data_IF_887694101174
#
_entry.id   IF_887694101174
#
_cell.length_a   1.000
_cell.length_b   1.000
_cell.length_c   1.000
_cell.angle_alpha   90.00
_cell.angle_beta   90.00
_cell.angle_gamma   90.00
#
_symmetry.space_group_name_H-M   'P 1'
#
loop_
_entity.id
_entity.type
_entity.pdbx_description
1 polymer ?
#
# COMPACT_ATOMS: atom_id res chain seq x y z
N UNK A 1 -13.25 4.25 -16.66
CA UNK A 1 -13.97 5.20 -15.34
C UNK A 1 -12.46 5.59 -14.35
N UNK A 2 -12.79 7.28 -14.40
CA UNK A 2 -11.83 7.60 -13.48
C UNK A 2 -12.10 8.37 -12.01
N UNK A 3 -11.67 6.79 -11.46
CA UNK A 3 -11.55 7.65 -9.77
C UNK A 3 -10.79 9.04 -9.93
N UNK A 4 -11.69 9.94 -9.99
CA UNK A 4 -11.61 11.39 -9.41
C UNK A 4 -10.91 11.20 -7.69
N UNK A 5 -9.43 10.84 -7.28
CA UNK A 5 -9.53 11.09 -6.02
C UNK A 5 -9.46 13.22 -5.86
N UNK A 6 -10.31 13.29 -5.20
CA UNK A 6 -10.39 14.89 -4.63
C UNK A 6 -8.67 14.66 -3.84
N UNK A 7 -8.18 15.24 -4.49
CA UNK A 7 -6.55 15.38 -3.66
C UNK A 7 -6.34 16.62 -2.62
N UNK A 8 -6.98 16.43 -1.46
CA UNK A 8 -6.55 17.02 -0.47
C UNK A 8 -5.24 16.20 0.13
N UNK A 9 -4.12 17.01 -0.54
CA UNK A 9 -3.29 16.30 -0.19
C UNK A 9 -2.97 16.10 1.45
N UNK A 10 -3.59 15.39 2.53
CA UNK A 10 -3.45 14.88 3.64
C UNK A 10 -1.99 14.43 4.06
N UNK A 11 -1.19 15.46 4.01
CA UNK A 11 0.15 15.12 4.76
C UNK A 11 0.15 14.29 5.90
N UNK A 12 -0.11 12.95 5.79
CA UNK A 12 -0.35 12.06 6.91
C UNK A 12 1.56 11.82 6.80
N UNK A 13 2.32 11.86 7.82
CA UNK A 13 3.37 12.03 8.35
C UNK A 13 4.57 11.60 6.86
N UNK A 14 4.85 12.59 6.38
CA UNK A 14 5.82 12.45 5.33
C UNK A 14 5.76 11.82 3.78
N UNK A 15 4.65 10.96 3.81
CA UNK A 15 4.69 10.29 2.47
C UNK A 15 2.98 10.66 1.74
N UNK A 16 2.95 10.79 0.36
CA UNK A 16 1.85 10.65 -0.16
C UNK A 16 0.99 9.60 -0.01
N UNK A 17 -0.33 9.92 0.35
CA UNK A 17 -1.27 9.04 0.23
C UNK A 17 -2.60 8.57 -0.73
N UNK A 18 -3.25 8.14 -1.14
CA UNK A 18 -4.73 7.77 -1.70
C UNK A 18 -5.50 7.78 -0.42
N UNK A 19 -6.61 8.71 -0.31
CA UNK A 19 -7.16 8.68 0.76
C UNK A 19 -8.96 9.17 0.14
N UNK A 20 -10.05 8.44 0.84
CA UNK A 20 -11.27 9.22 0.70
C UNK A 20 -11.65 9.21 2.19
N UNK A 21 -12.39 10.58 2.12
CA UNK A 21 -13.45 10.59 3.28
C UNK A 21 -14.20 9.27 3.85
N UNK A 22 -13.93 9.38 5.21
CA UNK A 22 -14.65 8.06 6.14
C UNK A 22 -16.19 8.23 5.71
N UNK A 23 -16.82 7.31 5.34
CA UNK A 23 -18.77 8.01 4.76
C UNK A 23 -19.25 6.83 5.93
N UNK A 24 -18.20 6.67 7.01
CA UNK A 24 -18.82 6.32 8.64
C UNK A 24 -18.76 7.48 9.53
N UNK A 25 -18.00 8.29 9.25
CA UNK A 25 -17.38 9.51 10.58
C UNK A 25 -18.75 10.71 10.27
N UNK A 26 -19.37 10.46 11.61
CA UNK A 26 -20.36 11.30 12.06
C UNK A 26 -20.06 13.37 11.82
N UNK A 27 -18.41 13.39 11.92
CA UNK A 27 -18.20 14.96 11.99
C UNK A 27 -17.58 15.34 10.47
N UNK A 28 -17.45 14.42 9.64
CA UNK A 28 -16.54 14.28 8.02
C UNK A 28 -14.82 14.67 8.76
N UNK A 29 -14.68 14.47 9.81
CA UNK A 29 -13.42 13.86 11.07
C UNK A 29 -12.97 12.81 10.39
N UNK A 30 -11.87 12.35 9.69
CA UNK A 30 -11.50 11.26 9.50
C UNK A 30 -11.26 11.23 7.87
N UNK A 31 -10.35 10.26 7.30
CA UNK A 31 -9.46 9.46 6.37
C UNK A 31 -9.37 8.18 5.99
N UNK A 32 -9.49 7.44 5.11
CA UNK A 32 -9.45 5.78 4.84
C UNK A 32 -8.80 6.06 4.18
N UNK A 33 -7.26 5.64 4.33
CA UNK A 33 -6.35 5.55 3.91
C UNK A 33 -6.27 4.13 2.71
N UNK A 34 -6.36 4.29 1.29
CA UNK A 34 -6.62 3.67 0.39
C UNK A 34 -5.07 3.16 -0.42
N UNK A 35 -4.44 3.74 -0.27
CA UNK A 35 -3.16 3.03 -0.90
C UNK A 35 -1.88 4.55 -0.94
N UNK A 36 -0.80 3.76 -1.90
CA UNK A 36 -0.04 5.51 -2.15
C UNK A 36 0.67 4.42 -3.80
N UNK A 37 1.85 5.42 -3.84
CA UNK A 37 2.85 4.91 -4.89
C UNK A 37 3.96 3.99 -4.34
N UNK A 38 4.22 2.93 -5.21
CA UNK A 38 5.65 1.95 -4.52
C UNK A 38 7.03 2.67 -4.31
N UNK A 39 7.48 3.23 -3.47
CA UNK A 39 8.63 4.35 -3.60
C UNK A 39 9.74 4.08 -4.61
N UNK A 40 9.61 2.39 -5.18
CA UNK A 40 10.54 2.35 -6.35
C UNK A 40 9.72 2.20 -7.73
N UNK A 41 8.97 1.38 -8.23
CA UNK A 41 8.42 2.10 -9.69
C UNK A 41 7.70 3.18 -9.44
N UNK A 42 6.76 3.68 -8.53
CA UNK A 42 5.82 4.39 -8.70
C UNK A 42 4.52 3.89 -9.01
N UNK A 43 4.49 2.49 -9.26
CA UNK A 43 2.81 2.06 -9.64
C UNK A 43 1.86 2.59 -8.27
N UNK A 44 0.81 2.23 -8.65
CA UNK A 44 -0.30 2.57 -7.57
C UNK A 44 -0.70 2.07 -7.03
N UNK A 45 -0.62 1.23 -6.09
CA UNK A 45 -0.93 -0.07 -4.83
C UNK A 45 -1.62 0.23 -3.56
N UNK A 46 -2.63 -0.61 -3.15
CA UNK A 46 -3.46 -0.30 -2.28
C UNK A 46 -2.70 -0.89 -0.83
N UNK A 47 -3.17 -0.65 0.00
CA UNK A 47 -3.07 -0.99 1.27
C UNK A 47 -3.43 -2.19 1.83
N UNK A 48 -4.37 -2.99 1.40
CA UNK A 48 -4.14 -4.65 1.58
C UNK A 48 -2.20 -5.15 1.40
N UNK A 49 -2.34 -5.81 2.44
CA UNK A 49 -0.99 -6.81 2.42
C UNK A 49 -0.75 -8.08 0.99
N UNK A 50 -1.75 -8.22 0.66
CA UNK A 50 -1.55 -8.82 -0.73
C UNK A 50 -1.40 -8.09 -1.78
N UNK A 51 -1.61 -6.23 -1.62
CA UNK A 51 -1.01 -5.64 -2.79
C UNK A 51 0.27 -4.90 -2.58
N UNK A 52 0.56 -4.50 -1.19
CA UNK A 52 1.44 -3.34 -1.05
C UNK A 52 2.00 -4.04 0.57
N UNK A 53 3.59 -3.83 0.83
CA UNK A 53 4.59 -4.18 2.49
C UNK A 53 4.56 -1.85 2.65
N UNK A 54 4.86 -1.54 3.62
CA UNK A 54 4.78 -0.41 4.67
C UNK A 54 6.01 -1.07 5.56
N UNK A 55 7.23 -0.37 5.31
CA UNK A 55 7.62 0.08 6.47
C UNK A 55 8.49 0.99 6.99
N UNK A 56 8.73 1.75 5.75
CA UNK A 56 9.12 3.12 6.05
C UNK A 56 8.22 3.94 4.16
N UNK A 57 8.61 3.16 3.71
CA UNK A 57 7.88 3.70 2.56
C UNK A 57 6.89 2.70 2.00
N UNK A 58 6.01 2.81 0.73
CA UNK A 58 5.00 1.64 0.64
C UNK A 58 5.90 0.80 -0.37
N UNK A 59 5.89 -0.19 -1.02
CA UNK A 59 6.39 -1.07 -1.96
C UNK A 59 5.57 -2.20 -2.49
N UNK A 60 5.30 -2.28 -3.71
CA UNK A 60 4.66 -2.77 -4.26
C UNK A 60 4.40 -4.19 -4.19
N UNK A 61 4.01 -5.60 -4.47
CA UNK A 61 4.52 -6.81 -4.43
C UNK A 61 5.65 -6.78 -4.78
N UNK A 62 6.08 -6.69 -5.84
CA UNK A 62 7.16 -7.09 -6.52
C UNK A 62 8.34 -6.52 -6.35
N UNK A 63 8.58 -5.24 -6.32
CA UNK A 63 9.64 -4.73 -5.51
C UNK A 63 9.40 -4.77 -3.90
N UNK A 64 8.72 -5.03 -2.87
CA UNK A 64 8.78 -5.95 -1.93
C UNK A 64 9.81 -7.35 -1.83
N UNK A 65 9.40 -7.55 -2.37
CA UNK A 65 10.11 -9.74 -2.92
C UNK A 65 11.40 -8.47 -3.86
N UNK A 66 11.94 -7.86 -4.52
CA UNK A 66 13.12 -8.19 -5.19
C UNK A 66 13.90 -7.73 -4.53
N UNK A 67 13.69 -6.63 -3.06
CA UNK A 67 14.13 -6.09 -2.30
C UNK A 67 14.21 -6.69 -1.07
N UNK A 68 13.93 -7.57 -0.72
CA UNK A 68 13.62 -8.19 0.31
C UNK A 68 15.01 -8.24 1.28
N UNK A 69 16.39 -8.28 0.95
CA UNK A 69 17.39 -8.21 1.61
C UNK A 69 17.36 -6.89 2.45
N UNK A 70 16.77 -5.57 1.71
CA UNK A 70 17.02 -4.26 2.29
C UNK A 70 15.66 -4.50 3.82
N UNK A 71 15.20 -5.31 3.91
CA UNK A 71 14.12 -5.42 5.04
C UNK A 71 14.68 -6.34 6.36
N UNK A 72 14.74 -5.95 7.55
CA UNK A 72 14.86 -6.85 8.53
C UNK A 72 14.26 -8.42 8.71
N UNK A 73 15.22 -9.12 9.17
CA UNK A 73 14.98 -10.46 9.12
C UNK A 73 13.18 -10.92 9.42
N UNK A 74 13.15 -9.99 10.95
CA UNK A 74 11.50 -10.38 11.06
C UNK A 74 10.51 -9.95 9.78
N UNK A 75 10.82 -9.34 9.17
CA UNK A 75 9.79 -8.23 7.72
C UNK A 75 9.92 -9.20 6.68
N UNK A 76 11.00 -10.31 6.62
CA UNK A 76 11.88 -11.19 5.42
C UNK A 76 10.69 -11.78 5.22
N UNK A 77 9.82 -12.33 6.85
CA UNK A 77 8.83 -13.81 6.47
C UNK A 77 7.60 -13.29 6.58
N UNK A 78 7.38 -12.17 7.20
CA UNK A 78 6.02 -11.50 7.01
C UNK A 78 5.30 -11.04 5.87
N UNK A 79 6.29 -10.41 4.91
CA UNK A 79 6.11 -10.28 2.87
C UNK A 79 6.20 -11.64 2.17
N UNK A 80 5.95 -12.28 3.00
CA UNK A 80 6.20 -13.48 1.49
C UNK A 80 5.31 -14.82 1.79
N UNK A 81 4.45 -15.01 3.07
CA UNK A 81 4.13 -15.97 3.51
C UNK A 81 2.03 -15.88 3.35
N UNK A 82 1.93 -14.75 2.84
CA UNK A 82 0.32 -14.61 1.77
C UNK A 82 0.90 -14.98 0.68
N UNK A 83 1.90 -14.99 0.16
CA UNK A 83 2.17 -14.92 -1.74
C UNK A 83 1.71 -16.19 -2.29
N UNK A 84 3.15 -17.27 -1.45
CA UNK A 84 2.87 -18.82 -1.59
C UNK A 84 1.79 -19.49 -1.95
N UNK A 85 0.62 -19.20 -1.18
CA UNK A 85 -0.82 -19.61 -0.99
C UNK A 85 -1.63 -19.32 -2.13
N UNK A 86 -1.63 -18.52 -2.94
CA UNK A 86 -2.29 -17.81 -3.85
C UNK A 86 -1.95 -18.03 -5.45
N UNK A 87 -0.33 -18.43 -5.44
CA UNK A 87 0.19 -18.22 -6.70
C UNK A 87 -0.08 -19.52 -7.70
N UNK A 88 -1.60 -20.17 -7.54
CA UNK A 88 -2.13 -20.43 -8.64
C UNK A 88 -3.52 -20.37 -9.26
N UNK A 89 -3.54 -19.59 -10.13
CA UNK A 89 -4.51 -19.09 -10.88
C UNK A 89 -4.36 -17.57 -11.58
N UNK A 90 -3.47 -17.21 -12.63
CA UNK A 90 -3.47 -16.12 -13.72
C UNK A 90 -2.83 -16.35 -14.50
N UNK A 91 -3.28 -17.23 -15.66
CA UNK A 91 -2.88 -16.93 -16.73
C UNK A 91 -3.57 -15.64 -17.73
#
# INVERSE_FOLDING_TARGET
>A
MTIKAESRNISIATWNAYTMRDPFADDNLGGIILGSDCCICKEMVCISQNCSLFYNKRYCRDCSVKHADEFPPDLRQASFVAFHLTGSLGS
#
